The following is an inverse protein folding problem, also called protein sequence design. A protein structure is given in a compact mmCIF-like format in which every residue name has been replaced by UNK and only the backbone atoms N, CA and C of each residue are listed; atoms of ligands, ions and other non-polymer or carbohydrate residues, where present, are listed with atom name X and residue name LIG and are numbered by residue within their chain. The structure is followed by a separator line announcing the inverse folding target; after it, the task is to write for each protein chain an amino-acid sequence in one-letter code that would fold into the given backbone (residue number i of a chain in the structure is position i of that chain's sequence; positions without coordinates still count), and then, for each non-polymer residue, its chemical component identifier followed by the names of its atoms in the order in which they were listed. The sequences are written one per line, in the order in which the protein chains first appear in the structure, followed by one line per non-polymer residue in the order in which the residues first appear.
data_IF_137489081233
#
_entry.id   IF_137489081233
#
_cell.length_a   1.000
_cell.length_b   1.000
_cell.length_c   1.000
_cell.angle_alpha   90.00
_cell.angle_beta   90.00
_cell.angle_gamma   90.00
#
_symmetry.space_group_name_H-M   'P 1'
#
loop_
_entity.id
_entity.type
_entity.pdbx_description
1 polymer ?
#
# COMPACT_ATOMS: atom_id res chain seq x y z
N UNK A 1 -6.17 -14.27 -4.67
CA UNK A 1 -5.40 -13.45 -5.29
C UNK A 1 -3.97 -14.08 -5.13
N UNK A 2 -3.43 -13.71 -6.36
CA UNK A 2 -1.80 -14.14 -7.17
C UNK A 2 -1.06 -13.23 -7.06
N UNK A 3 0.24 -13.33 -6.84
CA UNK A 3 1.35 -12.14 -7.04
C UNK A 3 0.92 -11.46 -8.51
N UNK A 4 -0.04 -12.54 -9.43
CA UNK A 4 0.11 -11.50 -11.09
C UNK A 4 -1.20 -10.67 -11.07
N UNK A 5 -1.74 -10.45 -9.85
CA UNK A 5 -3.15 -9.96 -9.71
C UNK A 5 -3.66 -8.84 -8.85
N UNK A 6 -1.72 -8.53 -8.61
CA UNK A 6 -1.43 -7.07 -7.76
C UNK A 6 -0.69 -5.75 -8.29
N UNK A 7 -0.86 -5.06 -8.38
CA UNK A 7 -0.36 -4.15 -9.12
C UNK A 7 0.44 -3.30 -7.85
N UNK A 8 1.70 -2.77 -8.23
CA UNK A 8 2.32 -1.81 -7.47
C UNK A 8 2.10 -0.39 -7.46
N UNK A 9 2.15 -0.29 -5.77
CA UNK A 9 1.44 1.24 -5.62
C UNK A 9 2.52 2.37 -4.97
N UNK A 10 3.68 1.83 -4.61
CA UNK A 10 4.77 2.65 -4.37
C UNK A 10 5.82 1.02 -3.33
N UNK A 11 7.38 1.73 -3.51
CA UNK A 11 8.17 1.54 -2.62
C UNK A 11 8.85 2.40 -1.18
N UNK A 12 9.15 2.01 -0.63
CA UNK A 12 9.75 2.78 0.47
C UNK A 12 11.23 2.65 1.00
N UNK A 13 12.09 3.10 0.26
CA UNK A 13 13.43 2.34 1.27
C UNK A 13 13.85 3.24 2.54
N UNK A 14 13.59 2.37 3.75
CA UNK A 14 14.29 2.50 4.50
C UNK A 14 15.64 2.52 5.07
N UNK A 15 16.85 2.31 4.30
CA UNK A 15 18.10 2.37 4.00
C UNK A 15 18.80 1.58 5.32
N UNK A 16 17.92 0.21 5.74
CA UNK A 16 18.28 -0.70 6.27
C UNK A 16 18.40 -0.34 7.76
N UNK A 17 17.69 0.69 7.81
CA UNK A 17 17.58 1.77 9.47
C UNK A 17 16.53 0.90 10.12
N UNK A 18 17.40 1.10 11.56
CA UNK A 18 16.06 0.37 12.61
C UNK A 18 15.05 1.58 12.82
N UNK A 19 14.12 1.39 12.63
CA UNK A 19 12.91 2.94 12.90
C UNK A 19 12.78 2.79 14.55
N UNK A 20 12.55 4.15 14.87
CA UNK A 20 12.91 5.38 15.89
C UNK A 20 12.29 4.99 16.71
N UNK A 21 10.57 5.22 16.60
CA UNK A 21 9.58 4.88 16.77
C UNK A 21 8.89 3.16 16.62
N UNK A 22 8.32 2.68 17.24
CA UNK A 22 7.31 1.19 17.60
C UNK A 22 6.29 1.44 16.45
N UNK A 23 5.86 2.94 16.37
CA UNK A 23 4.87 3.22 15.22
C UNK A 23 5.69 4.35 14.05
N UNK A 24 5.44 3.27 12.82
CA UNK A 24 5.57 4.25 11.94
C UNK A 24 4.59 4.63 10.67
N UNK A 25 4.89 5.59 10.35
CA UNK A 25 4.02 6.14 9.49
C UNK A 25 4.43 5.99 8.45
N UNK A 26 3.87 5.71 6.79
CA UNK A 26 3.85 5.96 5.14
C UNK A 26 2.82 6.75 4.77
N UNK A 27 2.85 7.23 3.49
CA UNK A 27 1.63 8.01 3.05
C UNK A 27 1.56 7.21 1.83
N UNK A 28 0.68 6.86 1.16
CA UNK A 28 0.80 5.85 -0.10
C UNK A 28 -0.54 5.95 -0.89
N UNK A 29 -0.06 6.70 -1.77
CA UNK A 29 -1.70 7.56 -2.94
C UNK A 29 -1.62 6.03 -3.60
N UNK A 30 -3.29 5.96 -3.16
CA UNK A 30 -4.09 5.41 -3.78
C UNK A 30 -4.87 5.41 -5.05
N UNK A 31 -5.05 4.99 -5.99
CA UNK A 31 -5.50 4.83 -7.40
C UNK A 31 -7.12 5.70 -7.69
N UNK A 32 -6.81 6.58 -8.53
CA UNK A 32 -8.34 7.54 -8.48
C UNK A 32 -8.92 6.72 -9.67
N UNK A 33 -8.28 6.34 -10.19
CA UNK A 33 -9.19 6.11 -11.76
C UNK A 33 -10.28 4.84 -11.42
N UNK A 34 -10.34 3.92 -10.37
CA UNK A 34 -11.44 3.29 -10.06
C UNK A 34 -12.13 3.37 -8.67
N UNK A 35 -12.94 2.17 -8.65
CA UNK A 35 -13.81 2.50 -7.68
C UNK A 35 -14.45 1.05 -7.47
N UNK A 36 -14.73 1.19 -5.83
CA UNK A 36 -15.28 -0.58 -5.18
C UNK A 36 -14.25 -1.10 -4.30
N UNK A 37 -14.45 -2.43 -4.13
CA UNK A 37 -13.80 -3.54 -3.07
C UNK A 37 -12.27 -3.53 -3.76
N UNK A 38 -11.44 -3.37 -2.86
CA UNK A 38 -10.06 -4.34 -3.36
C UNK A 38 -9.00 -4.40 -1.88
N UNK A 39 -7.84 -5.20 -2.18
CA UNK A 39 -7.26 -5.66 -1.15
C UNK A 39 -5.57 -5.36 -1.44
N UNK A 40 -4.80 -4.05 -0.35
CA UNK A 40 -4.14 -3.66 -0.15
C UNK A 40 -2.98 -4.52 0.41
N UNK A 41 -2.18 -4.53 -0.18
CA UNK A 41 -0.73 -6.10 0.94
C UNK A 41 -0.21 -4.50 0.97
N UNK A 42 0.27 -5.08 2.47
CA UNK A 42 1.80 -4.30 3.30
C UNK A 42 2.26 -5.60 2.87
N UNK A 43 4.01 -5.08 2.64
CA UNK A 43 4.99 -5.62 2.48
C UNK A 43 6.14 -4.87 3.61
N UNK A 44 7.13 -5.34 4.68
CA UNK A 44 7.83 -5.07 5.34
C UNK A 44 8.70 -5.70 5.36
N UNK A 45 9.88 -5.80 4.81
CA UNK A 45 11.04 -6.46 4.63
C UNK A 45 12.10 -6.22 5.28
N UNK A 46 12.77 -7.27 6.49
CA UNK A 46 13.85 -7.13 7.55
C UNK A 46 14.81 -7.08 6.89
N UNK A 47 15.81 -6.18 6.87
CA UNK A 47 16.90 -6.06 6.31
C UNK A 47 18.15 -6.89 6.60
N UNK A 48 18.23 -7.36 7.84
CA UNK A 48 19.24 -8.40 8.24
C UNK A 48 18.46 -9.85 8.01
N UNK A 49 17.46 -10.22 7.76
CA UNK A 49 16.92 -11.27 7.50
C UNK A 49 16.20 -11.82 5.96
N UNK A 50 16.02 -13.36 5.84
CA UNK A 50 15.52 -13.33 4.30
C UNK A 50 13.75 -13.18 5.02
N UNK A 51 13.23 -12.81 5.59
CA UNK A 51 11.81 -12.74 5.87
C UNK A 51 11.14 -11.44 5.84
N UNK A 52 10.33 -11.52 5.90
CA UNK A 52 9.21 -10.25 5.79
C UNK A 52 7.61 -10.46 6.97
N UNK A 53 7.28 -9.07 7.34
CA UNK A 53 5.85 -9.30 7.35
C UNK A 53 4.89 -9.07 6.56
N UNK A 54 3.75 -9.28 6.66
CA UNK A 54 2.89 -9.36 5.42
C UNK A 54 1.47 -8.61 5.94
N UNK A 55 1.08 -7.81 5.39
CA UNK A 55 -0.27 -7.02 6.01
C UNK A 55 -1.41 -7.02 4.81
N UNK A 56 -2.38 -7.49 5.07
CA UNK A 56 -3.66 -7.46 4.34
C UNK A 56 -4.55 -6.51 4.88
N UNK A 57 -4.93 -5.84 3.56
CA UNK A 57 -5.97 -4.50 4.48
C UNK A 57 -7.51 -4.47 3.15
N UNK A 58 -8.59 -4.66 3.53
CA UNK A 58 -9.63 -4.64 3.27
C UNK A 58 -9.39 -3.17 2.66
N UNK A 59 -10.10 -2.51 1.76
CA UNK A 59 -10.80 -1.38 1.36
C UNK A 59 -11.60 -1.12 0.06
N UNK A 60 -12.80 -0.20 0.25
CA UNK A 60 -13.51 -0.23 -0.49
C UNK A 60 -13.18 1.49 -1.60
N UNK A 61 -12.59 1.72 -2.39
CA UNK A 61 -12.17 3.03 -2.66
C UNK A 61 -13.50 3.76 -3.32
N UNK A 62 -13.75 4.92 -2.94
CA UNK A 62 -14.61 6.07 -3.18
C UNK A 62 -14.55 7.14 -3.99
N UNK A 63 -13.85 7.24 -4.75
CA UNK A 63 -13.84 8.41 -5.89
C UNK A 63 -14.78 8.82 -6.43
N UNK A 64 -15.35 9.78 -5.34
CA UNK A 64 -16.66 10.49 -5.80
C UNK A 64 -16.36 11.78 -6.82
N UNK A 65 -16.37 10.86 -8.47
CA UNK A 65 -15.50 11.84 -9.85
C UNK A 65 -16.04 13.14 -9.80
N UNK A 66 -15.06 13.99 -10.22
CA UNK A 66 -15.28 15.34 -10.42
C UNK A 66 -16.39 15.51 -11.48
N UNK A 67 -17.58 15.91 -11.35
CA UNK A 67 -18.95 16.23 -11.80
C UNK A 67 -18.32 17.87 -12.22
N UNK A 68 -18.34 17.00 -13.44
CA UNK A 68 -18.23 18.73 -14.60
C UNK A 68 -19.14 18.34 -15.14
N UNK A 69 -20.10 19.80 -14.77
CA UNK A 69 -21.19 20.46 -14.84
C UNK A 69 -21.07 21.09 -16.01
N UNK A 70 -21.69 20.45 -17.65
CA UNK A 70 -21.80 20.89 -18.70
C UNK A 70 -22.92 21.66 -18.68
#
# INVERSE_FOLDING_TARGET
MTRGDLELLTTIDAHNEVPTSTTVNHQVPLPTDRNGYYVVLGVWEIADTGNAFYQAVDVNLINNGTMTLQ
#
